data_IF_486746057613
#
_entry.id   IF_486746057613
#
_cell.length_a   1.000
_cell.length_b   1.000
_cell.length_c   1.000
_cell.angle_alpha   90.00
_cell.angle_beta   90.00
_cell.angle_gamma   90.00
#
_symmetry.space_group_name_H-M   'P 1'
#
loop_
_entity.id
_entity.type
_entity.pdbx_description
1 polymer ?
#
# COMPACT_ATOMS: atom_id res chain seq x y z
N UNK A 1 -37.56 23.73 -15.89
CA UNK A 1 -37.61 22.30 -15.06
C UNK A 1 -36.16 22.28 -14.13
N UNK A 2 -36.66 22.77 -13.15
CA UNK A 2 -35.35 22.12 -12.32
C UNK A 2 -35.10 21.28 -11.90
N UNK A 3 -33.54 20.86 -12.64
CA UNK A 3 -32.96 19.16 -12.30
C UNK A 3 -32.65 19.27 -11.23
N UNK A 4 -33.78 18.50 -10.34
CA UNK A 4 -33.56 18.12 -8.80
C UNK A 4 -32.25 16.67 -9.02
N UNK A 5 -30.93 16.94 -9.14
CA UNK A 5 -29.88 16.51 -8.99
C UNK A 5 -29.83 15.33 -8.04
N UNK A 6 -30.11 14.14 -8.20
CA UNK A 6 -30.40 13.19 -6.94
C UNK A 6 -29.52 13.59 -5.54
N UNK A 7 -29.66 13.76 -4.36
CA UNK A 7 -29.05 13.54 -3.20
C UNK A 7 -27.48 12.96 -3.58
N UNK A 8 -26.56 13.27 -3.08
CA UNK A 8 -24.90 13.07 -3.33
C UNK A 8 -24.63 11.73 -2.83
N UNK A 9 -24.16 11.14 -3.69
CA UNK A 9 -23.89 9.23 -2.76
C UNK A 9 -22.42 9.54 -2.14
N UNK A 10 -22.63 10.40 -1.32
CA UNK A 10 -21.44 10.72 -0.28
C UNK A 10 -21.42 9.37 0.48
N UNK A 11 -22.17 8.26 0.42
CA UNK A 11 -22.55 6.71 1.47
C UNK A 11 -21.49 6.06 0.77
N UNK A 12 -20.57 6.72 -0.60
CA UNK A 12 -19.70 5.63 -1.61
C UNK A 12 -18.75 5.48 -0.80
N UNK A 13 -18.31 6.75 -0.57
CA UNK A 13 -16.89 6.60 0.24
C UNK A 13 -16.66 6.38 1.98
N UNK A 14 -16.07 5.00 1.97
CA UNK A 14 -16.21 3.95 3.35
C UNK A 14 -15.41 4.94 4.53
N UNK A 15 -15.81 5.01 5.30
CA UNK A 15 -14.90 5.81 6.48
C UNK A 15 -13.67 5.32 6.82
N UNK A 16 -12.80 6.18 7.24
CA UNK A 16 -11.31 5.97 7.45
C UNK A 16 -11.13 5.71 8.77
N UNK A 17 -10.61 4.78 9.27
CA UNK A 17 -10.20 4.67 11.03
C UNK A 17 -8.33 4.62 10.89
N UNK A 18 -8.06 3.90 9.73
CA UNK A 18 -6.59 3.07 9.74
C UNK A 18 -6.22 2.13 9.24
N UNK A 19 -7.43 1.37 9.81
CA UNK A 19 -7.32 -0.06 10.03
C UNK A 19 -7.62 -1.16 8.55
N UNK A 20 -8.93 -0.29 8.05
CA UNK A 20 -9.55 -0.91 7.17
C UNK A 20 -9.17 -1.53 5.44
N UNK A 21 -8.34 -0.22 5.01
CA UNK A 21 -7.80 -0.17 4.11
C UNK A 21 -6.11 0.69 3.90
N UNK A 22 -5.08 0.36 3.27
CA UNK A 22 -3.91 1.23 3.28
C UNK A 22 -4.45 3.30 2.55
N UNK A 23 -3.67 3.82 3.87
CA UNK A 23 -4.09 5.34 3.26
C UNK A 23 -4.10 5.66 2.45
N UNK A 24 -2.67 5.05 1.16
CA UNK A 24 -2.83 5.65 -0.10
C UNK A 24 -4.17 5.26 -0.91
N UNK A 25 -4.71 3.92 -0.40
CA UNK A 25 -5.67 3.55 -1.38
C UNK A 25 -6.82 4.08 -1.08
N UNK A 26 -6.82 4.24 0.18
CA UNK A 26 -8.58 4.70 0.58
C UNK A 26 -8.69 6.42 0.16
N UNK A 27 -7.48 7.44 -0.01
CA UNK A 27 -7.39 8.51 -0.40
C UNK A 27 -7.75 8.47 -2.28
N UNK A 28 -7.00 7.64 -2.77
CA UNK A 28 -7.45 7.57 -4.07
C UNK A 28 -8.70 6.97 -4.60
N UNK A 29 -9.87 6.59 -3.59
CA UNK A 29 -11.00 5.76 -3.79
C UNK A 29 -11.55 7.24 -3.41
N UNK A 30 -11.11 8.02 -2.52
CA UNK A 30 -12.02 9.19 -2.29
C UNK A 30 -12.14 10.81 -3.23
N UNK A 31 -10.20 10.71 -3.68
CA UNK A 31 -10.24 11.73 -4.58
C UNK A 31 -10.81 10.87 -6.01
N UNK A 32 -11.04 9.73 -6.50
CA UNK A 32 -11.74 9.41 -7.76
C UNK A 32 -13.29 9.48 -7.43
N UNK A 33 -13.83 9.51 -6.40
CA UNK A 33 -15.37 9.74 -6.15
C UNK A 33 -15.67 10.79 -5.96
N UNK A 34 -14.72 11.93 -5.14
CA UNK A 34 -15.25 13.47 -5.40
C UNK A 34 -14.79 13.88 -7.19
N UNK A 35 -14.08 13.15 -7.62
CA UNK A 35 -13.47 13.87 -9.53
C UNK A 35 -15.10 12.96 -10.35
N UNK A 36 -15.56 12.32 -10.05
CA UNK A 36 -16.77 11.58 -10.69
C UNK A 36 -17.91 12.06 -10.25
N UNK A 37 -18.05 12.77 -8.78
CA UNK A 37 -19.28 13.11 -8.89
C UNK A 37 -19.25 14.61 -8.65
N UNK A 38 -18.79 15.45 -9.24
CA UNK A 38 -18.16 16.96 -9.31
C UNK A 38 -17.90 17.62 -7.93
N UNK A 39 -17.23 16.94 -6.98
CA UNK A 39 -16.99 17.62 -6.00
C UNK A 39 -15.58 18.20 -5.27
N UNK A 40 -15.61 19.76 -5.54
CA UNK A 40 -14.48 20.49 -5.43
C UNK A 40 -14.16 20.41 -4.20
N UNK A 41 -14.45 20.37 -3.01
CA UNK A 41 -13.86 20.49 -1.76
C UNK A 41 -13.53 18.97 -1.52
N UNK A 42 -12.75 18.45 -2.19
CA UNK A 42 -11.93 17.26 -1.50
C UNK A 42 -11.67 17.25 0.25
N UNK A 43 -11.12 18.24 0.42
CA UNK A 43 -10.54 17.78 1.85
C UNK A 43 -11.44 17.94 2.84
N UNK A 44 -12.80 19.04 2.73
CA UNK A 44 -13.66 18.72 3.60
C UNK A 44 -14.25 17.20 3.20
N UNK A 45 -14.15 16.88 2.36
CA UNK A 45 -14.93 15.09 2.14
C UNK A 45 -13.66 14.03 3.19
N UNK A 46 -12.32 14.42 2.55
CA UNK A 46 -11.58 13.48 3.57
C UNK A 46 -12.11 13.81 5.09
N UNK A 47 -11.93 15.42 5.62
CA UNK A 47 -11.90 15.72 7.02
C UNK A 47 -13.51 14.74 7.79
N UNK A 48 -14.65 14.99 7.06
CA UNK A 48 -16.12 14.05 7.81
C UNK A 48 -16.22 12.87 7.44
N UNK A 49 -15.07 11.85 6.59
CA UNK A 49 -14.96 10.90 6.88
C UNK A 49 -13.58 10.03 7.39
N UNK A 50 -13.08 10.94 7.91
CA UNK A 50 -12.04 10.15 8.80
C UNK A 50 -12.25 10.05 10.24
N UNK A 51 -12.14 8.53 11.08
CA UNK A 51 -12.53 8.33 12.17
C UNK A 51 -11.90 7.92 13.36
N UNK A 52 -11.84 8.11 14.51
CA UNK A 52 -11.11 7.04 15.17
C UNK A 52 -9.50 7.73 15.14
N UNK A 53 -8.38 6.72 15.35
CA UNK A 53 -7.32 7.24 14.85
C UNK A 53 -6.58 8.44 13.59
N UNK A 54 -7.59 7.99 12.97
CA UNK A 54 -7.54 9.18 11.83
C UNK A 54 -7.57 10.14 11.58
N UNK A 55 -9.05 10.45 12.53
CA UNK A 55 -9.52 12.17 13.06
C UNK A 55 -8.67 12.53 13.87
N UNK A 56 -8.23 11.90 14.75
CA UNK A 56 -7.25 12.26 15.63
C UNK A 56 -5.91 12.75 14.61
N UNK A 57 -5.35 11.88 14.32
CA UNK A 57 -4.11 12.62 13.43
C UNK A 57 -4.68 14.19 13.07
N UNK A 58 -5.61 14.48 12.26
CA UNK A 58 -6.00 15.47 11.33
C UNK A 58 -6.63 16.54 12.23
N UNK A 59 -7.42 16.06 13.62
CA UNK A 59 -7.86 17.26 14.84
C UNK A 59 -6.40 17.94 14.99
N UNK A 60 -5.05 16.98 15.01
CA UNK A 60 -3.58 17.97 15.94
C UNK A 60 -3.28 18.74 14.66
N UNK A 61 -3.79 18.51 13.43
CA UNK A 61 -2.96 19.54 12.18
C UNK A 61 -3.09 20.97 12.63
N UNK A 62 -2.17 21.44 12.18
CA UNK A 62 -2.69 23.58 12.46
C UNK A 62 -3.78 23.14 11.56
N UNK A 63 -4.89 24.42 11.68
CA UNK A 63 -5.65 24.82 11.05
C UNK A 63 -5.91 24.89 9.70
N UNK A 64 -4.29 25.83 9.39
CA UNK A 64 -4.03 25.93 8.31
C UNK A 64 -3.70 24.88 6.85
N UNK A 65 -3.27 23.61 7.85
CA UNK A 65 -2.92 22.87 6.85
C UNK A 65 -4.36 21.51 6.99
N UNK A 66 -5.32 21.78 8.09
CA UNK A 66 -6.24 21.22 7.72
C UNK A 66 -6.92 21.40 6.38
N UNK A 67 -6.89 22.68 6.19
CA UNK A 67 -7.71 23.41 4.65
C UNK A 67 -6.83 22.98 3.72
N UNK A 68 -5.62 22.44 3.66
CA UNK A 68 -4.72 22.01 2.70
C UNK A 68 -4.68 20.37 2.18
N UNK A 69 -4.99 20.64 1.12
CA UNK A 69 -5.68 18.87 0.97
C UNK A 69 -3.97 17.85 0.74
N UNK A 70 -3.25 18.79 0.45
CA UNK A 70 -1.87 17.52 0.45
C UNK A 70 -1.39 17.76 1.47
N UNK A 71 -1.06 19.02 2.40
CA UNK A 71 -0.67 18.48 3.87
C UNK A 71 -1.71 17.32 4.81
N UNK A 72 -2.95 17.48 4.48
CA UNK A 72 -4.12 16.36 4.56
C UNK A 72 -3.49 15.23 4.44
N UNK A 73 -3.25 14.64 3.04
CA UNK A 73 -2.60 13.72 2.37
C UNK A 73 -1.17 13.17 2.88
N UNK A 74 -0.68 14.04 3.14
CA UNK A 74 1.18 13.70 3.73
C UNK A 74 0.77 13.12 4.83
N UNK A 75 0.37 13.85 5.46
CA UNK A 75 0.16 13.78 7.02
C UNK A 75 -0.49 12.08 7.35
N UNK A 76 -1.88 12.30 6.45
CA UNK A 76 -2.71 10.88 6.72
C UNK A 76 -1.46 9.33 5.87
N UNK A 77 -0.76 9.54 5.29
CA UNK A 77 -0.03 8.86 4.27
C UNK A 77 1.17 8.51 5.48
N UNK A 78 1.81 9.62 6.41
CA UNK A 78 3.05 9.06 7.20
C UNK A 78 2.33 8.89 8.26
N UNK A 79 0.88 9.19 8.89
CA UNK A 79 0.85 8.36 9.97
C UNK A 79 0.40 6.88 9.82
N UNK A 80 -0.12 6.49 9.02
CA UNK A 80 -0.62 5.36 8.78
C UNK A 80 0.59 4.50 7.70
N UNK A 81 1.25 4.52 7.53
CA UNK A 81 2.40 4.01 6.77
C UNK A 81 2.75 2.82 7.39
N UNK A 82 3.02 1.63 6.12
CA UNK A 82 2.71 0.52 7.15
C UNK A 82 4.14 0.18 7.68
N UNK A 83 4.18 -0.20 8.53
CA UNK A 83 5.70 -0.51 9.72
C UNK A 83 6.61 -1.21 9.12
N UNK A 84 7.84 -0.26 8.90
CA UNK A 84 8.89 -1.21 7.98
C UNK A 84 9.35 -2.47 8.61
N UNK A 85 9.15 -2.47 9.76
CA UNK A 85 9.99 -3.22 10.97
C UNK A 85 9.20 -4.81 9.85
N UNK A 86 7.31 -4.34 10.30
CA UNK A 86 6.67 -5.63 10.36
C UNK A 86 6.74 -6.03 8.65
N UNK A 87 6.46 -5.22 7.93
CA UNK A 87 7.07 -5.56 6.41
C UNK A 87 7.93 -6.31 6.26
N UNK A 88 9.25 -6.04 6.92
CA UNK A 88 10.35 -6.81 7.03
C UNK A 88 10.54 -8.18 7.30
N UNK A 89 9.56 -8.47 8.87
CA UNK A 89 9.09 -9.57 9.06
C UNK A 89 8.26 -10.33 7.97
N UNK A 90 7.21 -10.06 7.60
CA UNK A 90 6.62 -10.46 6.45
C UNK A 90 7.62 -10.71 5.94
N UNK A 91 8.21 -10.41 5.16
CA UNK A 91 9.22 -10.33 3.75
C UNK A 91 9.97 -11.88 4.09
N UNK A 92 10.26 -11.86 5.43
CA UNK A 92 11.44 -12.89 6.29
C UNK A 92 10.48 -14.72 5.66
N UNK A 93 9.35 -14.64 5.96
CA UNK A 93 8.88 -15.49 6.56
C UNK A 93 7.76 -15.58 5.13
N UNK A 94 7.85 -14.78 3.92
CA UNK A 94 6.95 -15.29 2.99
C UNK A 94 7.20 -16.28 1.86
N UNK A 95 6.38 -17.67 1.89
CA UNK A 95 6.94 -18.53 1.00
C UNK A 95 5.73 -18.61 -0.09
N UNK A 96 5.65 -18.71 -1.15
CA UNK A 96 4.79 -18.98 -2.07
C UNK A 96 3.26 -19.77 -2.08
N UNK A 97 2.51 -19.21 -1.98
CA UNK A 97 1.36 -19.70 -1.57
C UNK A 97 0.51 -20.89 -2.74
N UNK A 98 -0.23 -21.68 -2.53
CA UNK A 98 -1.09 -22.60 -2.77
C UNK A 98 -1.70 -21.77 -4.00
N UNK A 99 -1.75 -22.56 -5.09
CA UNK A 99 -2.30 -21.37 -6.32
C UNK A 99 -1.49 -20.26 -6.70
N UNK A 100 -0.65 -19.45 -6.13
CA UNK A 100 0.16 -18.66 -6.16
C UNK A 100 1.02 -18.45 -7.55
N UNK A 101 0.89 -17.95 -8.32
CA UNK A 101 2.21 -17.96 -9.72
C UNK A 101 3.81 -17.53 -8.65
N UNK A 102 4.86 -18.15 -9.38
CA UNK A 102 6.18 -17.52 -8.85
C UNK A 102 6.03 -15.63 -8.82
N UNK A 103 5.97 -15.69 -10.32
CA UNK A 103 6.04 -14.12 -10.58
C UNK A 103 4.77 -13.34 -9.11
N UNK A 104 3.76 -13.44 -9.02
CA UNK A 104 2.53 -12.70 -8.15
C UNK A 104 3.64 -13.32 -6.96
N UNK A 105 4.55 -14.33 -6.42
CA UNK A 105 5.39 -14.60 -5.19
C UNK A 105 6.24 -13.22 -5.36
N UNK A 106 6.58 -13.24 -6.49
CA UNK A 106 8.25 -11.73 -6.40
C UNK A 106 7.90 -10.75 -6.51
N UNK A 107 6.66 -10.46 -6.95
CA UNK A 107 5.56 -8.86 -6.71
C UNK A 107 5.67 -8.70 -5.72
N UNK A 108 4.94 -9.74 -4.18
CA UNK A 108 5.15 -9.80 -3.35
C UNK A 108 5.81 -8.79 -2.41
N UNK A 109 6.89 -9.79 -2.74
CA UNK A 109 8.32 -10.00 -2.07
C UNK A 109 9.17 -8.27 -2.54
N UNK A 110 8.92 -8.13 -3.58
CA UNK A 110 9.45 -6.61 -4.13
C UNK A 110 8.31 -5.52 -3.50
N UNK A 111 7.42 -5.56 -3.04
CA UNK A 111 6.22 -4.88 -2.63
C UNK A 111 6.63 -4.97 -0.64
N UNK A 112 6.91 -5.97 0.00
CA UNK A 112 7.33 -5.77 0.69
C UNK A 112 8.91 -5.43 1.66
N UNK A 113 9.61 -5.56 0.43
CA UNK A 113 11.47 -4.79 0.37
C UNK A 113 10.94 -3.60 0.15
N UNK A 114 9.93 -2.69 -0.43
CA UNK A 114 9.96 -1.32 -0.47
C UNK A 114 8.94 -0.84 0.67
N UNK A 115 7.95 -1.80 1.34
CA UNK A 115 7.84 -1.50 2.49
C UNK A 115 8.85 -1.47 3.73
N UNK A 116 9.61 -2.26 3.69
CA UNK A 116 10.74 -2.21 4.72
C UNK A 116 11.89 -1.30 4.24
N UNK A 117 11.27 -0.12 3.52
CA UNK A 117 12.82 0.73 3.04
C UNK A 117 13.67 -0.18 2.34
N UNK A 118 13.60 -0.75 1.25
CA UNK A 118 14.12 -1.38 0.47
C UNK A 118 15.46 -2.57 1.03
N UNK A 119 15.34 -3.47 -0.23
CA UNK A 119 16.41 -4.68 0.61
C UNK A 119 17.33 -4.66 -0.72
N UNK A 120 18.56 -5.36 -0.89
CA UNK A 120 19.33 -6.00 -2.05
C UNK A 120 18.74 -6.45 -3.06
N UNK A 121 18.98 -6.20 -4.43
CA UNK A 121 18.63 -7.49 -4.98
C UNK A 121 18.84 -9.09 -4.98
N UNK A 122 20.26 -9.17 -4.45
CA UNK A 122 20.88 -10.35 -3.73
C UNK A 122 20.05 -10.94 -2.52
N UNK A 123 19.24 -10.36 -1.42
CA UNK A 123 18.61 -10.29 -0.80
C UNK A 123 17.51 -10.77 -1.06
N UNK A 124 16.47 -10.28 -2.13
CA UNK A 124 15.35 -10.47 -3.07
C UNK A 124 15.44 -11.82 -3.52
N UNK A 125 16.19 -11.90 -4.45
CA UNK A 125 16.70 -12.85 -4.73
C UNK A 125 16.29 -14.71 -3.93
N UNK A 126 17.61 -14.10 -2.85
CA UNK A 126 17.73 -15.44 -1.84
C UNK A 126 16.41 -15.51 -1.25
N UNK A 127 15.45 -14.85 -1.30
CA UNK A 127 13.98 -14.65 -0.50
C UNK A 127 13.10 -15.29 -1.06
N UNK A 128 13.10 -15.24 -2.32
CA UNK A 128 12.34 -15.58 -3.59
C UNK A 128 12.66 -17.21 -3.61
N UNK A 129 13.87 -17.67 -3.65
CA UNK A 129 14.40 -19.18 -3.57
C UNK A 129 14.32 -19.71 -2.14
N UNK A 130 14.34 -19.39 -1.14
CA UNK A 130 13.73 -19.53 0.09
C UNK A 130 12.82 -19.78 0.16
N UNK A 131 11.95 -18.75 -0.41
CA UNK A 131 9.75 -18.97 -0.76
C UNK A 131 9.74 -20.19 -1.44
N UNK A 132 10.23 -20.71 -2.25
CA UNK A 132 9.73 -22.06 -3.27
C UNK A 132 9.80 -23.39 -2.33
N UNK A 133 8.86 -24.33 -2.99
CA UNK A 133 9.37 -25.80 -2.21
C UNK A 133 9.99 -25.85 -2.72
N UNK A 134 10.81 -27.08 -1.29
CA UNK A 134 11.85 -27.41 -1.07
C UNK A 134 12.56 -28.54 -2.58
N UNK A 135 11.42 -29.42 -2.91
CA UNK A 135 12.15 -29.50 -4.20
C UNK A 135 12.36 -28.76 -5.34
N UNK A 136 12.08 -27.61 -5.61
CA UNK A 136 12.18 -26.59 -6.93
C UNK A 136 13.14 -25.95 -6.13
N UNK A 137 13.96 -25.63 -4.66
CA UNK A 137 14.95 -25.11 -4.27
C UNK A 137 16.33 -25.59 -4.01
N UNK A 138 16.22 -27.15 -4.23
CA UNK A 138 17.13 -28.44 -4.33
C UNK A 138 17.57 -28.17 -6.12
N UNK A 139 16.62 -28.07 -6.93
CA UNK A 139 16.53 -28.47 -8.30
C UNK A 139 17.62 -26.97 -8.92
N UNK A 140 17.13 -25.94 -8.08
CA UNK A 140 17.37 -24.54 -8.44
C UNK A 140 19.22 -24.19 -7.80
N UNK A 141 19.50 -25.15 -6.44
CA UNK A 141 20.84 -25.09 -5.89
C UNK A 141 21.81 -25.89 -6.59
N UNK A 142 20.98 -27.30 -7.07
CA UNK A 142 21.75 -28.80 -7.97
C UNK A 142 21.75 -28.45 -9.44
N UNK A 143 21.73 -27.21 -9.81
CA UNK A 143 21.64 -26.52 -11.38
C UNK A 143 23.09 -25.64 -11.64
N UNK A 144 23.74 -25.88 -12.70
CA UNK A 144 25.11 -24.90 -12.88
C UNK A 144 24.83 -23.40 -12.67
N UNK A 145 23.86 -22.86 -12.67
CA UNK A 145 23.42 -21.47 -12.66
C UNK A 145 23.00 -20.52 -11.73
N UNK A 146 23.08 -21.19 -10.64
CA UNK A 146 22.83 -20.17 -9.31
C UNK A 146 23.28 -19.46 -8.71
N UNK A 147 25.35 -19.38 -9.53
CA UNK A 147 25.84 -18.49 -8.59
C UNK A 147 25.80 -16.65 -9.28
N UNK A 148 24.94 -16.28 -8.30
CA UNK A 148 24.86 -14.95 -8.51
C UNK A 148 25.61 -14.38 -9.03
N UNK A 149 26.36 -13.94 -9.94
CA UNK A 149 26.94 -13.97 -11.03
C UNK A 149 26.21 -13.54 -12.38
N UNK A 150 24.99 -14.16 -12.45
CA UNK A 150 23.99 -13.60 -13.56
C UNK A 150 23.54 -12.42 -13.66
N UNK A 151 23.28 -11.79 -12.60
CA UNK A 151 22.68 -10.52 -12.56
C UNK A 151 23.15 -8.74 -12.20
N UNK A 152 24.52 -8.90 -12.54
CA UNK A 152 24.90 -7.66 -13.15
C UNK A 152 25.36 -6.69 -14.66
N UNK A 153 24.31 -7.68 -15.43
CA UNK A 153 24.66 -7.12 -16.68
C UNK A 153 22.87 -7.19 -17.04
N UNK A 154 22.61 -6.68 -17.03
CA UNK A 154 20.69 -5.83 -17.31
C UNK A 154 20.51 -4.54 -16.81
#
# INVERSE_FOLDING_TARGET
>A
MEQTVAPMNYWMIPEFDGSSLSAAEWLRKVESTCKLCGVTDTVRVIGVKLTGAAFDVYDQMPTEDQSNLEKVKERLLAAFAPDPFMAFQEFKVRRLRDGETPDACLAGLRRLAQLAGGVSETALASAFVDGLPEPIQESMRAGPAWKASRWTNC
#
